data_IF_110300409144
#
_entry.id   IF_110300409144
#
_cell.length_a   1.000
_cell.length_b   1.000
_cell.length_c   1.000
_cell.angle_alpha   90.00
_cell.angle_beta   90.00
_cell.angle_gamma   90.00
#
_symmetry.space_group_name_H-M   'P 1'
#
loop_
_entity.id
_entity.type
_entity.pdbx_description
1 polymer ?
#
# COMPACT_ATOMS: atom_id res chain seq x y z
N UNK A 1 1.77 0.04 -34.48
CA UNK A 1 2.41 -0.34 -33.30
C UNK A 1 1.85 -1.20 -32.22
N UNK A 2 1.60 -1.68 -31.88
CA UNK A 2 1.17 -2.98 -30.86
C UNK A 2 0.56 -1.92 -29.81
N UNK A 3 -1.33 -1.74 -29.61
CA UNK A 3 -1.73 -0.98 -28.65
C UNK A 3 -0.92 -0.98 -27.33
N UNK A 4 -0.65 0.08 -26.66
CA UNK A 4 0.15 0.33 -25.25
C UNK A 4 -0.92 -0.41 -24.14
N UNK A 5 -0.07 -1.27 -23.28
CA UNK A 5 -1.11 -1.83 -22.21
C UNK A 5 -0.93 -0.63 -21.18
N UNK A 6 -1.81 0.24 -21.33
CA UNK A 6 -1.57 1.51 -20.25
C UNK A 6 -2.60 0.89 -19.13
N UNK A 7 -3.57 0.17 -19.37
CA UNK A 7 -4.28 -0.60 -18.20
C UNK A 7 -4.11 -2.13 -18.06
N UNK A 8 -4.73 -2.57 -16.46
CA UNK A 8 -4.63 -3.87 -16.38
C UNK A 8 -5.37 -4.52 -15.92
N UNK A 9 -6.14 -5.52 -16.19
CA UNK A 9 -6.92 -6.02 -15.49
C UNK A 9 -7.16 -7.91 -15.03
N UNK A 10 -7.07 -7.67 -13.73
CA UNK A 10 -6.96 -9.13 -13.04
C UNK A 10 -8.15 -9.93 -12.17
N UNK A 11 -8.36 -10.87 -12.36
CA UNK A 11 -9.26 -11.41 -11.43
C UNK A 11 -8.60 -12.72 -9.94
N UNK A 12 -8.73 -12.07 -8.85
CA UNK A 12 -8.80 -12.40 -7.88
C UNK A 12 -9.59 -12.93 -6.87
N UNK A 13 -9.61 -14.15 -6.12
CA UNK A 13 -10.27 -14.72 -5.13
C UNK A 13 -9.93 -14.40 -3.62
N UNK A 14 -10.37 -14.15 -3.03
CA UNK A 14 -10.92 -13.37 -1.20
C UNK A 14 -10.23 -15.32 -0.50
N UNK A 15 -9.11 -15.44 -0.54
CA UNK A 15 -8.82 -16.84 0.22
C UNK A 15 -8.85 -16.75 1.61
N UNK A 16 -9.25 -18.07 2.14
CA UNK A 16 -9.13 -18.44 3.82
C UNK A 16 -8.57 -17.65 4.72
N UNK A 17 -7.47 -17.78 4.00
CA UNK A 17 -6.27 -17.55 4.86
C UNK A 17 -6.42 -15.79 5.26
N UNK A 18 -6.89 -15.30 3.94
CA UNK A 18 -6.88 -13.44 4.06
C UNK A 18 -8.19 -12.60 4.60
N UNK A 19 -8.79 -13.95 5.09
CA UNK A 19 -10.25 -13.55 5.86
C UNK A 19 -9.87 -13.19 7.29
N UNK A 20 -10.40 -12.21 7.67
CA UNK A 20 -10.91 -11.74 9.29
C UNK A 20 -11.60 -12.97 9.70
N UNK A 21 -12.11 -12.80 11.32
CA UNK A 21 -12.87 -13.57 12.39
C UNK A 21 -14.45 -13.65 11.58
N UNK A 22 -14.60 -12.25 10.96
CA UNK A 22 -16.26 -11.93 10.65
C UNK A 22 -15.89 -12.54 8.80
N UNK A 23 -15.24 -13.42 8.38
CA UNK A 23 -15.10 -13.92 7.23
C UNK A 23 -15.08 -12.47 5.96
N UNK A 24 -14.68 -11.13 6.21
CA UNK A 24 -14.17 -10.20 5.60
C UNK A 24 -12.46 -10.27 5.06
N UNK A 25 -12.54 -9.68 3.94
CA UNK A 25 -11.23 -9.57 3.64
C UNK A 25 -10.28 -8.79 4.55
N UNK A 26 -8.82 -9.10 5.25
CA UNK A 26 -7.89 -8.32 5.81
C UNK A 26 -7.27 -7.24 5.01
N UNK A 27 -7.69 -5.89 6.06
CA UNK A 27 -6.84 -4.55 4.96
C UNK A 27 -5.27 -4.94 4.48
N UNK A 28 -4.41 -5.78 4.77
CA UNK A 28 -3.12 -6.46 3.96
C UNK A 28 -3.39 -7.05 3.19
N UNK A 29 -4.80 -7.88 2.59
CA UNK A 29 -4.32 -8.72 2.00
C UNK A 29 -5.07 -7.89 0.42
N UNK A 30 -5.76 -6.73 0.62
CA UNK A 30 -6.15 -5.78 -0.60
C UNK A 30 -4.91 -5.27 -1.01
N UNK A 31 -4.16 -5.09 -0.06
CA UNK A 31 -3.18 -4.04 -0.23
C UNK A 31 -2.01 -5.24 -1.54
N UNK A 32 -1.90 -6.54 -0.69
CA UNK A 32 -1.36 -7.60 -1.57
C UNK A 32 -1.83 -8.08 -2.44
N UNK A 33 -3.17 -7.62 -2.88
CA UNK A 33 -3.69 -7.96 -4.26
C UNK A 33 -3.54 -6.55 -5.22
N UNK A 34 -3.80 -5.34 -4.74
CA UNK A 34 -3.21 -4.34 -5.26
C UNK A 34 -1.91 -4.51 -5.81
N UNK A 35 -1.34 -4.91 -5.12
CA UNK A 35 0.44 -4.89 -5.09
C UNK A 35 1.03 -6.31 -6.46
N UNK A 36 0.52 -7.35 -6.33
CA UNK A 36 0.15 -8.22 -7.55
C UNK A 36 -0.05 -7.81 -8.64
N UNK A 37 -1.05 -7.42 -9.01
CA UNK A 37 -1.86 -6.64 -10.03
C UNK A 37 -0.53 -5.64 -10.95
N UNK A 38 0.35 -4.49 -9.91
CA UNK A 38 0.75 -4.12 -9.99
C UNK A 38 1.83 -4.67 -10.88
N UNK A 39 2.60 -5.54 -10.14
CA UNK A 39 3.78 -6.03 -10.72
C UNK A 39 4.02 -7.34 -11.99
N UNK A 40 2.48 -7.49 -11.77
CA UNK A 40 2.26 -8.21 -13.13
C UNK A 40 1.93 -7.33 -13.93
N UNK A 41 1.37 -6.03 -14.20
CA UNK A 41 1.44 -5.38 -15.04
C UNK A 41 2.99 -4.93 -15.74
N UNK A 42 3.27 -4.63 -14.50
CA UNK A 42 4.82 -4.00 -15.02
C UNK A 42 5.66 -4.81 -15.79
N UNK A 43 5.46 -6.05 -15.48
CA UNK A 43 6.13 -7.45 -16.25
C UNK A 43 5.92 -7.65 -17.24
N UNK A 44 4.13 -7.58 -17.53
CA UNK A 44 3.62 -7.58 -18.52
C UNK A 44 4.16 -6.71 -19.73
N UNK A 45 4.22 -5.26 -19.37
CA UNK A 45 4.84 -3.98 -20.45
C UNK A 45 6.72 -3.78 -20.56
N UNK A 46 7.04 -5.14 -19.57
CA UNK A 46 8.43 -5.27 -19.58
C UNK A 46 9.62 -4.28 -18.47
N UNK A 47 8.60 -4.04 -17.65
CA UNK A 47 9.58 -3.10 -16.60
C UNK A 47 9.53 -4.24 -15.77
N UNK A 48 10.72 -5.57 -15.83
CA UNK A 48 11.23 -6.62 -15.03
C UNK A 48 12.28 -6.33 -14.46
N UNK A 49 12.72 -7.23 -13.23
CA UNK A 49 13.84 -7.66 -12.69
C UNK A 49 14.82 -7.54 -13.28
N UNK A 50 14.93 -8.01 -15.04
CA UNK A 50 16.61 -8.05 -15.68
C UNK A 50 16.46 -6.23 -16.15
N UNK A 51 15.84 -5.63 -16.23
CA UNK A 51 15.64 -4.47 -16.22
C UNK A 51 15.89 -3.67 -15.50
N UNK A 52 15.39 -3.73 -14.41
CA UNK A 52 15.60 -2.93 -12.88
C UNK A 52 16.91 -3.16 -12.54
N UNK A 53 17.35 -4.19 -12.63
CA UNK A 53 19.17 -4.53 -12.58
C UNK A 53 20.40 -4.03 -13.57
N UNK A 54 19.63 -4.11 -15.22
CA UNK A 54 20.45 -3.46 -16.20
C UNK A 54 20.55 -2.17 -15.50
N UNK A 55 19.56 -1.09 -15.16
CA UNK A 55 19.46 0.23 -14.74
C UNK A 55 20.04 0.79 -13.70
N UNK A 56 19.91 -0.11 -12.70
CA UNK A 56 20.48 -0.05 -11.47
C UNK A 56 19.34 0.45 -10.64
N UNK A 57 18.15 0.40 -10.46
CA UNK A 57 16.78 1.19 -10.87
C UNK A 57 15.98 0.18 -9.95
N UNK A 58 14.87 0.57 -9.33
CA UNK A 58 14.18 0.38 -8.20
C UNK A 58 12.76 1.21 -8.52
N UNK A 59 11.64 0.92 -7.82
CA UNK A 59 10.56 1.46 -7.72
C UNK A 59 9.95 1.26 -6.18
N UNK A 60 10.08 2.32 -5.05
CA UNK A 60 9.64 2.40 -3.84
C UNK A 60 8.47 3.13 -3.27
N UNK A 61 7.91 2.43 -3.16
CA UNK A 61 6.44 2.99 -2.68
C UNK A 61 6.15 3.93 -1.49
N UNK A 62 6.26 5.26 -1.68
CA UNK A 62 6.64 5.96 -1.05
C UNK A 62 5.06 7.04 -0.15
N UNK A 63 3.77 6.25 -0.72
CA UNK A 63 3.01 6.68 0.05
C UNK A 63 1.79 5.82 -0.97
N UNK A 64 0.82 5.33 -0.02
CA UNK A 64 -0.70 5.36 -0.59
C UNK A 64 -1.98 5.59 0.57
N UNK A 65 -3.46 5.53 -0.27
CA UNK A 65 -4.45 5.77 0.21
C UNK A 65 -5.55 4.79 -0.27
N UNK A 66 -6.67 3.72 0.38
CA UNK A 66 -6.80 3.22 -0.21
C UNK A 66 -8.69 3.08 0.91
N UNK A 67 -9.26 3.74 0.13
CA UNK A 67 -10.80 3.66 0.25
C UNK A 67 -11.52 2.48 0.33
N UNK A 68 -12.48 1.98 1.12
CA UNK A 68 -12.95 1.01 1.00
C UNK A 68 -14.63 0.92 1.52
N UNK A 69 -15.29 0.85 0.10
CA UNK A 69 -17.14 0.88 0.26
C UNK A 69 -17.87 -0.15 1.03
N UNK A 70 -16.68 -1.44 0.88
CA UNK A 70 -17.24 -2.54 1.73
C UNK A 70 -16.17 -3.25 1.52
N UNK A 71 -16.01 -3.93 2.39
CA UNK A 71 -14.73 -4.97 2.95
C UNK A 71 -15.58 -6.50 1.81
N UNK A 72 -14.50 -7.08 1.27
CA UNK A 72 -14.65 -8.11 -0.36
C UNK A 72 -15.10 -9.40 0.90
N UNK A 73 -15.67 -10.37 0.74
CA UNK A 73 -15.94 -11.21 1.89
C UNK A 73 -14.77 -12.56 1.46
N UNK A 74 -14.49 -13.61 2.12
CA UNK A 74 -14.25 -14.68 1.92
C UNK A 74 -14.90 -15.57 0.70
N UNK A 75 -13.79 -15.86 -0.04
CA UNK A 75 -14.43 -16.77 -1.25
C UNK A 75 -15.06 -16.13 -2.47
N UNK A 76 -14.76 -14.60 -2.28
CA UNK A 76 -15.41 -13.49 -3.53
C UNK A 76 -14.66 -13.57 -4.57
N UNK A 77 -14.76 -13.68 -5.36
CA UNK A 77 -14.36 -13.05 -6.75
C UNK A 77 -14.67 -11.86 -6.97
N UNK A 78 -12.47 -10.95 -7.23
CA UNK A 78 -12.75 -9.67 -7.28
C UNK A 78 -12.14 -9.55 -8.61
N UNK A 79 -12.47 -8.41 -9.38
CA UNK A 79 -12.12 -7.90 -10.61
C UNK A 79 -10.99 -6.79 -10.05
N UNK A 80 -10.18 -6.74 -9.92
CA UNK A 80 -8.88 -5.85 -10.15
C UNK A 80 -8.40 -5.29 -11.31
N UNK A 81 -8.54 -3.93 -11.34
CA UNK A 81 -8.02 -2.78 -12.70
C UNK A 81 -7.01 -1.46 -12.02
N UNK A 82 -5.66 -2.10 -12.49
CA UNK A 82 -4.89 -1.30 -12.66
C UNK A 82 -4.28 -0.57 -13.15
N UNK A 83 -4.05 0.79 -13.41
CA UNK A 83 -3.85 2.06 -14.19
C UNK A 83 -2.36 3.04 -13.59
N UNK A 84 -1.13 3.22 -14.24
CA UNK A 84 -0.19 3.82 -13.66
C UNK A 84 -0.36 4.74 -14.55
N UNK A 85 0.05 6.38 -13.94
CA UNK A 85 -0.02 7.41 -14.89
C UNK A 85 1.64 7.94 -14.97
N UNK A 86 2.08 8.83 -15.79
CA UNK A 86 3.27 9.31 -16.32
C UNK A 86 4.10 10.30 -14.94
N UNK A 87 4.69 9.95 -15.10
CA UNK A 87 5.91 10.38 -14.07
C UNK A 87 5.39 11.57 -14.12
N UNK A 88 4.95 12.66 -12.74
CA UNK A 88 5.32 14.17 -12.83
C UNK A 88 5.64 14.24 -11.40
N UNK A 89 7.28 14.92 -11.32
CA UNK A 89 7.73 15.45 -10.18
C UNK A 89 8.31 14.72 -9.77
N UNK A 90 8.91 13.25 -10.51
CA UNK A 90 9.46 12.35 -9.58
C UNK A 90 8.72 11.48 -9.07
N UNK A 91 7.28 11.51 -9.19
CA UNK A 91 5.85 10.60 -8.42
C UNK A 91 5.22 10.12 -9.42
N UNK A 92 5.38 8.41 -9.77
CA UNK A 92 4.69 7.67 -10.34
C UNK A 92 3.21 7.63 -9.47
N UNK A 93 2.23 8.00 -10.09
CA UNK A 93 0.60 7.55 -9.50
C UNK A 93 0.14 5.65 -10.23
N UNK A 94 -0.56 5.36 -9.55
CA UNK A 94 -1.35 4.34 -9.76
C UNK A 94 -2.22 4.11 -9.24
N UNK A 95 -3.25 4.32 -9.80
CA UNK A 95 -4.59 3.82 -9.35
C UNK A 95 -5.03 2.82 -9.57
N UNK A 96 -5.66 1.79 -8.67
CA UNK A 96 -6.52 0.29 -8.63
C UNK A 96 -7.65 -0.02 -8.14
N UNK A 97 -8.62 -0.20 -8.89
CA UNK A 97 -10.23 -0.49 -8.63
C UNK A 97 -10.21 -1.71 -8.43
N UNK A 98 -10.68 -1.82 -7.50
CA UNK A 98 -11.54 -3.43 -6.68
C UNK A 98 -13.03 -3.29 -6.96
N UNK A 99 -13.76 -4.11 -7.97
CA UNK A 99 -14.80 -4.44 -8.22
C UNK A 99 -15.80 -5.99 -7.92
N UNK A 100 -16.37 -6.24 -7.24
CA UNK A 100 -17.42 -7.45 -7.20
C UNK A 100 -17.40 -8.46 -8.72
N UNK A 101 -18.49 -9.63 -8.39
CA UNK A 101 -18.92 -9.77 -9.79
C UNK A 101 -20.17 -9.30 -11.08
N UNK A 102 -20.41 -8.54 -9.86
CA UNK A 102 -21.77 -7.44 -9.99
C UNK A 102 -21.24 -6.20 -11.39
N UNK A 103 -20.05 -5.61 -10.89
CA UNK A 103 -19.10 -4.74 -11.18
C UNK A 103 -19.24 -3.33 -10.04
N UNK A 104 -19.95 -3.35 -9.21
CA UNK A 104 -19.83 -2.64 -8.15
C UNK A 104 -18.37 -2.38 -7.86
N UNK A 105 -17.89 -1.21 -7.26
CA UNK A 105 -16.43 -0.97 -6.69
C UNK A 105 -17.12 -0.95 -5.32
N UNK A 106 -15.97 -2.03 -4.61
CA UNK A 106 -15.97 -2.46 -3.43
C UNK A 106 -14.51 -1.59 -2.28
N UNK A 107 -13.65 -1.24 -2.99
CA UNK A 107 -12.60 -0.09 -2.99
C UNK A 107 -11.60 -0.07 -4.13
N UNK A 108 -10.90 1.39 -3.56
CA UNK A 108 -9.95 2.01 -4.67
C UNK A 108 -8.77 2.30 -3.60
N UNK A 109 -7.71 2.06 -4.80
CA UNK A 109 -6.21 2.02 -3.79
C UNK A 109 -5.53 3.65 -5.01
N UNK A 110 -5.25 4.77 -4.14
CA UNK A 110 -3.97 5.44 -5.19
C UNK A 110 -2.97 5.38 -4.58
N UNK A 111 -1.80 4.78 -5.19
CA UNK A 111 -0.27 4.38 -4.75
C UNK A 111 0.35 5.54 -5.20
N UNK A 112 1.66 6.18 -4.57
CA UNK A 112 2.61 7.13 -4.79
C UNK A 112 3.97 6.47 -5.27
N UNK A 113 4.34 6.31 -6.26
CA UNK A 113 5.82 5.92 -6.34
C UNK A 113 6.79 6.18 -6.60
N UNK A 114 8.01 6.50 -6.25
CA UNK A 114 9.52 6.83 -6.86
C UNK A 114 10.41 6.06 -7.01
N UNK A 115 10.91 6.34 -8.19
CA UNK A 115 12.26 5.78 -8.60
C UNK A 115 13.30 5.81 -8.23
N UNK A 116 14.01 4.85 -7.96
CA UNK A 116 14.82 5.65 -7.26
C UNK A 116 16.74 4.92 -8.17
N UNK A 117 17.66 5.51 -8.17
CA UNK A 117 19.11 4.81 -8.33
C UNK A 117 19.54 4.08 -6.99
N UNK A 118 19.95 2.97 -7.52
CA UNK A 118 19.94 1.59 -6.28
C UNK A 118 21.13 1.85 -5.89
N UNK A 119 22.18 2.12 -6.85
CA UNK A 119 23.89 2.87 -6.52
C UNK A 119 23.87 3.63 -5.55
N UNK A 120 23.40 5.04 -6.03
CA UNK A 120 23.71 6.48 -5.70
C UNK A 120 22.62 6.71 -4.42
N UNK A 121 21.65 6.06 -3.98
CA UNK A 121 20.74 6.45 -3.35
C UNK A 121 20.16 7.24 -3.35
N UNK A 122 19.46 7.70 -4.87
CA UNK A 122 18.91 8.88 -5.06
C UNK A 122 17.36 9.13 -5.71
N UNK A 123 16.53 10.00 -5.31
CA UNK A 123 15.16 9.68 -6.60
C UNK A 123 15.64 10.06 -8.06
N UNK A 124 15.17 9.64 -8.87
CA UNK A 124 15.34 9.68 -10.34
C UNK A 124 14.33 10.77 -10.45
N UNK A 125 14.62 11.94 -11.37
CA UNK A 125 13.53 12.75 -12.16
C UNK A 125 12.83 12.28 -13.44
N UNK A 126 13.92 11.69 -14.36
CA UNK A 126 13.29 11.50 -15.36
C UNK A 126 13.67 9.83 -15.20
N UNK A 127 12.90 9.23 -15.90
CA UNK A 127 13.52 7.54 -15.95
C UNK A 127 14.13 7.27 -17.14
N UNK A 128 14.58 6.42 -17.55
CA UNK A 128 15.41 5.95 -18.04
C UNK A 128 14.50 5.70 -18.91
N UNK A 129 15.27 5.68 -20.53
CA UNK A 129 14.55 5.63 -22.13
C UNK A 129 14.23 4.22 -22.25
N UNK A 130 14.17 3.31 -21.46
CA UNK A 130 13.85 1.77 -21.48
C UNK A 130 12.50 1.80 -20.82
N UNK A 131 12.20 3.08 -19.79
CA UNK A 131 10.80 3.13 -19.20
C UNK A 131 10.04 4.11 -19.75
N UNK A 132 10.12 4.13 -21.35
CA UNK A 132 8.78 4.97 -22.45
C UNK A 132 7.99 4.87 -22.09
N UNK A 133 6.93 5.18 -22.29
CA UNK A 133 5.24 4.96 -23.23
C UNK A 133 4.57 4.17 -22.22
N UNK A 134 5.18 3.60 -21.35
CA UNK A 134 3.81 2.44 -20.50
C UNK A 134 2.87 3.11 -19.79
N UNK A 135 2.63 4.26 -19.43
CA UNK A 135 2.02 5.00 -18.54
C UNK A 135 0.26 5.89 -19.33
N UNK A 136 -0.61 5.70 -18.78
CA UNK A 136 -1.72 6.69 -19.35
C UNK A 136 -0.91 8.32 -18.92
N UNK A 137 -1.57 9.19 -19.81
CA UNK A 137 -0.93 10.50 -19.66
C UNK A 137 -1.67 11.45 -18.56
N UNK A 138 -2.85 10.89 -18.11
CA UNK A 138 -3.46 11.56 -17.28
C UNK A 138 -4.28 10.32 -16.57
N UNK A 139 -4.63 10.74 -15.02
CA UNK A 139 -5.38 9.41 -14.70
C UNK A 139 -6.04 10.57 -13.84
N UNK A 140 -7.63 10.90 -13.84
CA UNK A 140 -8.20 12.13 -13.65
C UNK A 140 -9.05 11.57 -11.77
N UNK A 141 -8.23 10.36 -11.09
CA UNK A 141 -8.61 10.15 -10.14
C UNK A 141 -7.61 10.71 -8.98
N UNK A 142 -7.77 10.71 -7.46
CA UNK A 142 -7.42 11.19 -6.76
C UNK A 142 -7.65 10.56 -5.65
N UNK A 143 -7.29 10.17 -4.31
CA UNK A 143 -7.56 9.80 -2.94
C UNK A 143 -7.20 11.38 -1.81
N UNK A 144 -7.54 11.35 -1.11
CA UNK A 144 -6.87 12.26 0.37
C UNK A 144 -5.62 11.48 0.63
N UNK A 145 -4.45 12.02 0.78
CA UNK A 145 -3.60 11.54 1.29
C UNK A 145 -2.85 12.26 2.42
N UNK A 146 -3.64 12.95 3.23
CA UNK A 146 -3.32 13.74 4.41
C UNK A 146 -2.75 13.13 5.52
N UNK A 147 -2.06 13.10 6.14
CA UNK A 147 -1.90 12.65 7.74
C UNK A 147 -2.35 13.64 8.52
N UNK A 148 -2.74 13.75 9.55
CA UNK A 148 -2.29 14.74 10.84
C UNK A 148 -1.40 14.66 11.63
N UNK A 149 -0.53 15.91 12.10
CA UNK A 149 0.12 16.25 12.97
C UNK A 149 -0.26 15.51 14.01
N UNK A 150 0.44 14.97 14.73
CA UNK A 150 -0.04 14.14 16.03
C UNK A 150 1.60 14.49 16.40
N UNK A 151 2.14 14.61 17.67
CA UNK A 151 3.29 14.68 18.55
C UNK A 151 3.44 13.55 19.11
N UNK A 152 4.53 13.05 19.59
CA UNK A 152 4.67 11.88 19.97
C UNK A 152 4.27 11.62 21.24
N UNK A 153 4.32 12.74 21.89
CA UNK A 153 4.35 13.11 23.75
C UNK A 153 2.25 12.67 23.61
N UNK A 154 1.57 12.83 22.61
CA UNK A 154 0.57 12.43 22.56
C UNK A 154 -0.37 10.83 22.19
N UNK A 155 0.98 10.10 21.68
CA UNK A 155 0.90 9.11 21.81
C UNK A 155 1.02 8.28 22.38
N UNK A 156 0.16 6.38 22.61
CA UNK A 156 0.63 5.66 23.62
C UNK A 156 1.70 4.86 22.77
N UNK A 157 2.79 4.49 23.85
CA UNK A 157 3.75 3.68 23.21
C UNK A 157 2.95 2.11 23.44
N UNK A 158 2.94 1.35 22.28
CA UNK A 158 2.02 -0.03 22.55
C UNK A 158 3.22 -1.16 21.87
N UNK A 159 4.52 -0.98 21.73
CA UNK A 159 5.87 -1.67 22.24
C UNK A 159 6.29 -2.20 20.97
N UNK A 160 7.55 -3.12 20.55
CA UNK A 160 8.41 -3.20 19.89
C UNK A 160 8.00 -3.73 18.75
N UNK A 161 7.61 -3.82 17.75
CA UNK A 161 7.61 -4.26 16.10
C UNK A 161 8.85 -4.60 15.55
N UNK A 162 8.93 -5.92 15.32
CA UNK A 162 10.23 -7.21 14.26
C UNK A 162 9.94 -6.96 12.81
N UNK A 163 11.07 -6.72 12.10
CA UNK A 163 10.83 -7.14 10.33
C UNK A 163 10.93 -8.88 10.49
N UNK A 164 9.86 -9.19 11.18
CA UNK A 164 10.48 -10.99 11.24
C UNK A 164 10.21 -11.74 10.09
N UNK A 165 11.21 -13.14 9.76
CA UNK A 165 10.92 -13.58 8.59
C UNK A 165 9.59 -13.87 7.99
N UNK A 166 8.68 -13.99 8.17
CA UNK A 166 7.30 -14.03 7.66
C UNK A 166 6.69 -12.72 6.80
N UNK A 167 7.65 -11.69 7.56
CA UNK A 167 6.76 -10.15 7.13
C UNK A 167 7.83 -9.32 6.22
N UNK A 168 9.35 -10.37 5.84
CA UNK A 168 10.06 -9.45 5.07
C UNK A 168 9.94 -9.98 3.28
N UNK A 169 10.07 -9.12 2.18
CA UNK A 169 10.19 -9.58 0.93
C UNK A 169 11.27 -9.77 0.38
N UNK A 170 11.31 -10.11 -0.82
CA UNK A 170 12.55 -10.75 -1.27
C UNK A 170 14.06 -9.60 -1.49
N UNK A 171 13.50 -8.02 -0.95
CA UNK A 171 14.42 -6.98 -1.30
C UNK A 171 15.08 -7.18 0.78
N UNK A 172 14.91 -8.14 1.27
CA UNK A 172 15.17 -8.07 2.70
C UNK A 172 14.60 -6.99 3.87
N UNK A 173 13.36 -6.11 3.62
CA UNK A 173 13.10 -5.41 4.27
C UNK A 173 11.02 -5.73 4.73
N UNK A 174 10.80 -5.18 5.87
CA UNK A 174 9.70 -5.76 6.05
C UNK A 174 8.88 -4.89 5.04
N UNK A 175 7.88 -5.82 4.24
CA UNK A 175 7.09 -5.55 3.04
C UNK A 175 5.89 -4.62 3.33
N UNK A 176 5.81 -3.91 2.29
CA UNK A 176 5.03 -2.56 2.68
C UNK A 176 3.66 -2.76 3.03
N UNK A 177 2.90 -4.32 2.55
CA UNK A 177 1.56 -5.01 2.70
C UNK A 177 2.20 -4.86 4.15
N UNK A 178 2.29 -5.42 4.83
CA UNK A 178 2.57 -5.83 6.23
C UNK A 178 2.77 -5.04 7.32
N UNK A 179 2.48 -3.13 7.07
CA UNK A 179 2.25 -2.42 8.02
C UNK A 179 1.01 -2.34 8.17
N UNK A 180 0.12 -2.53 7.07
CA UNK A 180 -1.31 -2.61 7.15
C UNK A 180 -1.80 -3.37 8.21
N UNK A 181 -0.98 -4.48 8.11
CA UNK A 181 -1.22 -6.13 9.25
C UNK A 181 -1.33 -5.22 10.67
N UNK A 182 -0.01 -4.77 10.76
CA UNK A 182 0.81 -4.44 12.18
C UNK A 182 -0.25 -2.90 12.59
N UNK A 183 -0.48 -2.27 11.59
CA UNK A 183 -1.61 -1.28 12.63
C UNK A 183 -3.05 -2.10 12.87
N UNK A 184 -3.26 -2.70 12.20
CA UNK A 184 -4.98 -3.11 12.05
C UNK A 184 -4.71 -4.08 13.48
N UNK A 185 -3.41 -5.00 14.01
CA UNK A 185 -3.42 -5.92 14.99
C UNK A 185 -3.24 -5.01 16.47
N UNK A 186 -2.94 -3.57 16.03
CA UNK A 186 -2.58 -2.35 17.19
C UNK A 186 -4.40 -1.72 17.05
N UNK A 187 -5.27 -1.74 16.74
CA UNK A 187 -6.50 -1.58 16.85
C UNK A 187 -7.08 -2.05 17.98
N UNK A 188 -8.22 -1.51 19.01
CA UNK A 188 -9.02 -2.15 20.30
C UNK A 188 -9.65 -3.06 19.20
N UNK A 189 -9.87 -4.78 20.29
CA UNK A 189 -11.10 -5.71 19.53
C UNK A 189 -12.13 -4.66 19.38
N UNK A 190 -12.77 -4.05 20.26
CA UNK A 190 -14.25 -3.48 20.54
C UNK A 190 -14.43 -2.51 19.43
N UNK A 191 -13.71 -1.90 18.57
CA UNK A 191 -13.88 -1.55 17.42
C UNK A 191 -14.41 -2.71 16.36
N UNK A 192 -13.70 -3.52 16.01
CA UNK A 192 -14.11 -4.61 15.62
C UNK A 192 -15.46 -5.27 15.35
N UNK A 193 -15.63 -4.76 16.73
CA UNK A 193 -16.71 -5.54 16.98
C UNK A 193 -17.64 -4.74 16.40
N UNK A 194 -17.81 -3.68 16.05
CA UNK A 194 -19.30 -2.87 16.09
C UNK A 194 -18.90 -1.61 14.63
N UNK A 195 -17.72 -1.70 14.18
CA UNK A 195 -17.27 -0.79 13.10
C UNK A 195 -16.33 -2.02 11.77
N UNK A 196 -16.47 -1.12 10.22
CA UNK A 196 -15.12 -1.80 9.69
C UNK A 196 -14.70 -0.47 8.73
N UNK A 197 -13.42 -0.72 8.34
CA UNK A 197 -12.14 0.15 7.67
C UNK A 197 -12.96 0.50 6.88
N UNK A 198 -13.56 2.10 6.45
CA UNK A 198 -13.68 2.78 5.63
C UNK A 198 -12.39 3.43 4.82
N UNK A 199 -11.37 3.96 5.37
CA UNK A 199 -10.49 4.45 4.60
C UNK A 199 -9.17 3.81 5.61
N UNK A 200 -7.46 4.09 4.60
CA UNK A 200 -6.05 3.40 5.08
C UNK A 200 -5.63 4.41 4.53
N UNK A 201 -4.45 5.55 5.36
CA UNK A 201 -3.34 6.45 4.30
C UNK A 201 -2.71 5.92 5.20
N UNK A 202 -1.28 5.37 4.53
CA UNK A 202 0.01 5.68 5.21
C UNK A 202 1.61 5.98 4.15
N UNK A 203 2.15 6.54 4.75
CA UNK A 203 3.36 7.28 4.75
C UNK A 203 4.51 6.61 4.71
N UNK A 204 5.29 6.21 3.73
CA UNK A 204 6.81 5.00 4.30
C UNK A 204 7.69 6.30 4.18
N UNK A 205 8.66 6.56 5.32
CA UNK A 205 9.46 7.31 5.36
C UNK A 205 11.09 6.60 5.15
N UNK A 206 10.84 5.05 5.50
CA UNK A 206 12.52 4.42 5.88
C UNK A 206 12.21 3.30 6.09
N UNK A 207 12.81 2.34 5.57
CA UNK A 207 12.89 1.05 5.53
C UNK A 207 13.26 0.46 6.67
N UNK A 208 12.41 -0.87 7.25
CA UNK A 208 13.09 -1.86 8.35
C UNK A 208 13.60 -2.69 7.60
N UNK A 209 14.68 -2.99 7.98
CA UNK A 209 15.40 -4.12 7.54
C UNK A 209 15.25 -5.74 8.32
N UNK A 210 15.24 -6.65 7.43
CA UNK A 210 15.15 -7.84 8.31
C UNK A 210 15.87 -7.81 9.74
N UNK A 211 14.88 -8.78 10.44
CA UNK A 211 15.68 -8.52 11.67
C UNK A 211 15.81 -6.83 12.66
N UNK A 212 15.50 -5.96 12.22
CA UNK A 212 15.42 -5.19 12.97
C UNK A 212 14.16 -4.71 13.61
N UNK A 213 13.78 -3.81 14.03
CA UNK A 213 12.62 -3.26 14.90
C UNK A 213 12.58 -1.95 15.43
N UNK A 214 11.37 -1.41 14.94
CA UNK A 214 10.80 -0.51 15.38
C UNK A 214 9.87 -0.46 16.59
N UNK A 215 9.48 0.88 17.58
CA UNK A 215 8.29 0.97 18.36
C UNK A 215 7.59 1.97 17.72
N UNK A 216 6.26 1.30 18.11
CA UNK A 216 4.73 1.13 17.57
C UNK A 216 3.98 2.21 18.29
N UNK A 217 3.91 3.15 17.52
CA UNK A 217 2.49 4.13 18.85
C UNK A 217 1.88 4.41 17.96
N UNK A 218 0.68 4.42 18.89
CA UNK A 218 -0.88 5.07 18.25
C UNK A 218 -1.20 6.25 18.80
N UNK A 219 -2.40 6.77 18.50
CA UNK A 219 -3.08 8.23 18.93
C UNK A 219 -4.48 7.55 18.53
N UNK A 220 -5.57 7.92 19.60
CA UNK A 220 -6.91 7.58 18.96
C UNK A 220 -7.22 9.09 18.68
N UNK A 221 -7.57 9.74 17.76
CA UNK A 221 -7.97 10.77 17.15
C UNK A 221 -9.40 11.16 17.56
N UNK A 222 -10.38 10.10 17.08
CA UNK A 222 -11.70 10.11 17.32
C UNK A 222 -12.46 8.85 17.76
N UNK A 223 -13.30 8.56 17.81
CA UNK A 223 -13.49 7.06 18.63
C UNK A 223 -13.35 6.04 17.20
N UNK A 224 -13.74 6.07 16.25
CA UNK A 224 -13.28 5.36 14.52
C UNK A 224 -11.99 6.25 13.87
N UNK A 225 -11.25 6.46 14.45
CA UNK A 225 -9.70 7.38 14.08
C UNK A 225 -8.60 7.19 14.75
N UNK A 226 -7.58 6.38 14.21
CA UNK A 226 -6.67 6.00 14.79
C UNK A 226 -5.24 6.37 13.86
N UNK A 227 -4.12 7.13 14.68
CA UNK A 227 -2.75 7.44 14.16
C UNK A 227 -1.77 6.82 14.36
N UNK A 228 -1.39 6.11 13.79
CA UNK A 228 0.14 5.51 14.24
C UNK A 228 1.36 5.72 13.59
N UNK A 229 2.64 5.46 14.36
CA UNK A 229 4.01 5.71 13.95
C UNK A 229 4.75 4.91 14.36
N UNK A 230 5.41 4.49 13.46
CA UNK A 230 6.52 3.73 14.06
C UNK A 230 8.17 4.05 13.91
N UNK A 231 8.89 4.11 14.85
CA UNK A 231 9.35 4.67 15.17
C UNK A 231 10.90 4.12 15.09
N UNK A 232 11.68 4.42 14.56
CA UNK A 232 13.45 3.77 14.76
C UNK A 232 14.01 4.36 14.84
N UNK A 233 15.67 4.65 15.79
CA UNK A 233 16.61 5.36 15.95
C UNK A 233 16.61 6.50 15.87
N UNK A 234 14.91 7.33 16.92
CA UNK A 234 14.68 8.52 17.03
C UNK A 234 13.67 8.96 15.69
N UNK A 235 13.59 8.33 14.58
CA UNK A 235 13.10 9.17 13.67
C UNK A 235 11.55 7.94 12.88
N UNK A 236 10.38 8.45 12.48
CA UNK A 236 9.77 8.19 12.12
C UNK A 236 9.90 7.03 11.09
N UNK A 237 10.25 5.74 10.94
CA UNK A 237 9.98 4.98 9.45
C UNK A 237 9.13 4.99 8.38
N UNK A 238 7.54 5.42 9.72
CA UNK A 238 6.15 5.12 8.56
C UNK A 238 5.23 5.70 9.64
N UNK A 239 3.82 6.29 9.01
CA UNK A 239 3.20 7.19 9.41
C UNK A 239 1.97 6.58 9.03
N UNK A 240 0.52 5.87 9.83
CA UNK A 240 -0.31 5.95 9.18
C UNK A 240 -1.62 6.41 10.01
N UNK A 241 -2.80 6.56 8.79
CA UNK A 241 -4.00 6.92 9.39
C UNK A 241 -5.17 5.40 9.04
N UNK A 242 -6.14 5.33 10.01
CA UNK A 242 -6.80 3.88 9.94
C UNK A 242 -8.18 4.79 10.24
N UNK A 243 -8.92 4.70 9.36
CA UNK A 243 -10.48 5.20 9.67
C UNK A 243 -11.79 4.04 9.92
N UNK A 244 -12.52 4.04 10.53
CA UNK A 244 -13.94 3.09 10.62
C UNK A 244 -14.76 3.73 10.08
N UNK A 245 -16.09 3.41 9.62
CA UNK A 245 -17.46 3.55 10.37
C UNK A 245 -18.25 2.51 10.54
N UNK A 246 -19.08 3.12 10.75
CA UNK A 246 -20.45 1.77 11.77
C UNK A 246 -20.84 0.98 10.75
N UNK A 247 -21.14 -0.43 10.94
CA UNK A 247 -21.56 -1.52 10.50
C UNK A 247 -23.01 -1.39 9.71
#
# INVERSE_FOLDING_TARGET
MPEKLITYTQKFTVYRADGDHLGHAKLGALLRYAQQIATTHAEAVGLNDALYRETHTAYVLAKLALHVTRLPRVDEELTLVTQPERCKRAVNKRITHFYDADGAEVATMDSRWVLIDTEKRMILRKHPEQFADQWAEDVPFELPMRLPRVAPEDCETLGTQTAAYSRCDMNGHLNNTRYADIVCDAVPWQVWDSAQISDFIISYHREVPRGESFTLRRAALADNEFYFDGEREGKSAFEALLTFKSL
#
